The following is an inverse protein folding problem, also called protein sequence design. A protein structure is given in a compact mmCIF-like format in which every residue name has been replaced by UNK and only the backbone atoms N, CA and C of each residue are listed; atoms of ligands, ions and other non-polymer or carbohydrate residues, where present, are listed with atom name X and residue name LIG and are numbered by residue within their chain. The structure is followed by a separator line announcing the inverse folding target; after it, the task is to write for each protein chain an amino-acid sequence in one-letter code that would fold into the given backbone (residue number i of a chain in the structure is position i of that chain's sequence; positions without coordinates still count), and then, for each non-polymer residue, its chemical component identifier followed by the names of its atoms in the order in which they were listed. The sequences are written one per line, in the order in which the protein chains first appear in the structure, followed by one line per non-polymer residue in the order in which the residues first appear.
data_IF_398734760332
#
_entry.id   IF_398734760332
#
_cell.length_a   1.000
_cell.length_b   1.000
_cell.length_c   1.000
_cell.angle_alpha   90.00
_cell.angle_beta   90.00
_cell.angle_gamma   90.00
#
_symmetry.space_group_name_H-M   'P 1'
#
loop_
_entity.id
_entity.type
_entity.pdbx_description
1 polymer ?
#
# COMPACT_ATOMS: atom_id res chain seq x y z
N UNK A 1 40.92 -19.28 1.18
CA UNK A 1 40.08 -18.44 0.26
C UNK A 1 38.65 -19.00 1.29
N UNK A 2 38.01 -17.60 1.86
CA UNK A 2 37.16 -17.58 2.34
C UNK A 2 36.02 -17.94 1.96
N UNK A 3 35.16 -18.87 2.27
CA UNK A 3 33.69 -18.92 1.22
C UNK A 3 32.73 -18.14 1.89
N UNK A 4 31.88 -17.51 0.61
CA UNK A 4 31.19 -16.48 0.40
C UNK A 4 30.25 -17.11 0.85
N UNK A 5 29.36 -16.13 1.76
CA UNK A 5 28.20 -16.62 2.26
C UNK A 5 27.39 -16.01 1.19
N UNK A 6 26.40 -17.00 1.32
CA UNK A 6 25.65 -16.95 -0.11
C UNK A 6 23.96 -15.90 0.89
N UNK A 7 23.56 -14.79 0.20
CA UNK A 7 22.50 -13.74 0.94
C UNK A 7 21.69 -14.71 1.12
N UNK A 8 20.98 -14.81 1.86
CA UNK A 8 19.54 -15.57 2.43
C UNK A 8 18.24 -15.44 1.57
N UNK A 9 18.10 -16.35 1.44
CA UNK A 9 16.81 -16.66 0.43
C UNK A 9 15.66 -15.25 0.80
N UNK A 10 15.28 -14.49 -0.63
CA UNK A 10 14.74 -13.67 -0.01
C UNK A 10 13.13 -14.02 -0.51
N UNK A 11 12.20 -13.13 0.13
CA UNK A 11 10.77 -13.56 -0.13
C UNK A 11 10.57 -13.60 -1.65
N UNK A 12 11.31 -12.63 -2.40
CA UNK A 12 11.70 -13.15 -4.30
C UNK A 12 11.82 -14.16 -4.57
N UNK A 13 12.32 -15.09 -3.90
CA UNK A 13 13.43 -16.02 -4.34
C UNK A 13 12.40 -17.09 -3.90
N UNK A 14 11.33 -17.64 -2.75
CA UNK A 14 10.45 -18.42 -2.48
C UNK A 14 9.70 -18.09 -3.60
N UNK A 15 8.74 -16.82 -3.67
CA UNK A 15 8.09 -16.78 -4.66
C UNK A 15 7.95 -17.38 -6.11
N UNK A 16 9.02 -16.94 -6.54
CA UNK A 16 9.66 -17.49 -7.87
C UNK A 16 9.77 -18.87 -7.97
N UNK A 17 10.24 -19.43 -7.08
CA UNK A 17 10.22 -20.86 -6.59
C UNK A 17 8.95 -21.84 -6.99
N UNK A 18 7.93 -20.77 -5.84
CA UNK A 18 6.24 -21.06 -6.01
C UNK A 18 5.83 -21.28 -7.25
N UNK A 19 5.94 -20.15 -8.36
CA UNK A 19 5.48 -19.92 -9.78
C UNK A 19 5.55 -20.64 -10.49
N UNK A 20 7.35 -21.22 -10.10
CA UNK A 20 8.08 -22.55 -11.60
C UNK A 20 7.32 -23.53 -11.02
N UNK A 21 7.17 -23.88 -9.62
CA UNK A 21 6.10 -25.19 -8.87
C UNK A 21 5.13 -25.26 -9.95
N UNK A 22 3.90 -24.14 -9.43
CA UNK A 22 2.79 -24.26 -9.57
C UNK A 22 2.51 -24.12 -11.44
N UNK A 23 3.08 -23.69 -12.03
CA UNK A 23 3.42 -23.81 -13.35
C UNK A 23 3.97 -24.48 -14.10
N UNK A 24 4.80 -25.48 -14.01
CA UNK A 24 5.41 -26.28 -14.15
C UNK A 24 4.42 -27.53 -13.91
N UNK A 25 3.74 -27.57 -12.85
CA UNK A 25 2.96 -28.98 -12.78
C UNK A 25 1.13 -28.83 -13.08
N UNK A 26 0.58 -27.25 -13.13
CA UNK A 26 -0.80 -27.20 -13.25
C UNK A 26 -0.82 -26.06 -14.67
N UNK A 27 0.13 -25.73 -15.07
CA UNK A 27 -0.02 -23.80 -16.24
C UNK A 27 -1.11 -23.23 -15.56
N UNK A 28 -1.48 -23.61 -14.62
CA UNK A 28 -2.67 -22.38 -14.17
C UNK A 28 -1.62 -21.08 -13.01
N UNK A 29 -2.62 -20.09 -13.31
CA UNK A 29 -2.00 -18.80 -12.39
C UNK A 29 -1.53 -19.24 -10.66
N UNK A 30 -0.71 -19.17 -10.62
CA UNK A 30 -0.23 -19.36 -9.19
C UNK A 30 -0.90 -19.08 -7.94
N UNK A 31 -1.71 -17.95 -8.40
CA UNK A 31 -2.60 -16.65 -7.53
C UNK A 31 -3.36 -17.67 -6.65
N UNK A 32 -3.90 -18.01 -6.97
CA UNK A 32 -5.31 -18.72 -6.35
C UNK A 32 -4.90 -20.24 -5.49
N UNK A 33 -4.07 -20.99 -5.78
CA UNK A 33 -3.18 -22.17 -4.78
C UNK A 33 -2.31 -21.55 -3.62
N UNK A 34 -1.87 -20.27 -4.09
CA UNK A 34 -1.19 -19.79 -2.88
C UNK A 34 -1.90 -18.97 -2.25
N UNK A 35 -3.08 -18.26 -2.51
CA UNK A 35 -3.95 -17.68 -2.03
C UNK A 35 -4.67 -18.60 -0.92
N UNK A 36 -5.17 -19.84 -1.40
CA UNK A 36 -6.02 -20.63 -0.58
C UNK A 36 -5.00 -21.36 0.56
N UNK A 37 -3.88 -21.97 0.06
CA UNK A 37 -2.90 -21.84 1.24
C UNK A 37 -2.19 -20.83 1.97
N UNK A 38 -2.11 -19.62 2.02
CA UNK A 38 -2.01 -18.61 2.28
C UNK A 38 -2.94 -18.39 3.97
N UNK A 39 -4.16 -18.41 3.22
CA UNK A 39 -5.54 -18.36 4.36
C UNK A 39 -5.78 -19.48 5.36
N UNK A 40 -5.40 -20.63 4.67
CA UNK A 40 -5.42 -21.57 5.37
C UNK A 40 -4.34 -21.33 6.47
N UNK A 41 -3.05 -20.68 6.30
CA UNK A 41 -2.33 -21.06 7.40
C UNK A 41 -2.59 -20.36 8.39
N UNK A 42 -2.81 -18.67 8.05
CA UNK A 42 -3.17 -17.08 8.56
C UNK A 42 -4.29 -17.21 9.60
N UNK A 43 -5.10 -17.88 8.56
CA UNK A 43 -6.92 -17.61 9.32
C UNK A 43 -6.81 -19.08 10.19
N UNK A 44 -6.59 -20.20 9.59
CA UNK A 44 -7.14 -21.56 9.92
C UNK A 44 -5.82 -22.08 11.30
N UNK A 45 -5.12 -20.90 11.29
CA UNK A 45 -3.42 -21.48 12.27
C UNK A 45 -3.04 -22.92 12.38
N UNK A 46 -3.09 -23.45 11.02
CA UNK A 46 -3.15 -24.81 10.59
C UNK A 46 -1.89 -24.86 9.38
N UNK A 47 -1.36 -26.23 9.45
CA UNK A 47 -0.83 -26.75 8.24
C UNK A 47 -2.02 -26.84 6.67
N UNK A 48 -1.92 -26.47 5.70
CA UNK A 48 -2.60 -26.09 4.41
C UNK A 48 -2.81 -27.62 4.33
N UNK A 49 -4.09 -28.27 4.27
CA UNK A 49 -4.48 -29.42 3.56
C UNK A 49 -5.97 -28.61 3.10
N UNK A 50 -6.22 -30.28 1.53
CA UNK A 50 -7.42 -29.39 1.00
C UNK A 50 -8.78 -29.64 2.08
N UNK A 51 -8.60 -30.16 3.71
CA UNK A 51 -9.53 -30.78 4.27
C UNK A 51 -9.77 -28.80 5.15
N UNK A 52 -8.40 -28.16 5.22
CA UNK A 52 -8.15 -27.01 6.22
C UNK A 52 -8.67 -25.99 5.29
N UNK A 53 -8.35 -25.46 3.73
CA UNK A 53 -8.84 -25.00 3.02
C UNK A 53 -9.76 -24.88 2.95
N UNK A 54 -10.68 -26.02 2.77
CA UNK A 54 -12.25 -26.72 2.40
C UNK A 54 -13.26 -25.36 4.16
N UNK A 55 -12.55 -25.51 5.07
CA UNK A 55 -13.12 -25.18 6.33
C UNK A 55 -12.88 -23.59 5.78
N UNK A 56 -11.77 -22.91 6.16
CA UNK A 56 -11.67 -21.53 5.70
C UNK A 56 -12.61 -21.16 4.93
N UNK A 57 -12.38 -21.27 3.43
CA UNK A 57 -13.56 -21.19 2.66
C UNK A 57 -15.16 -21.34 2.91
N UNK A 58 -15.43 -22.29 3.86
CA UNK A 58 -16.50 -22.38 4.57
C UNK A 58 -16.95 -21.09 5.37
N UNK A 59 -16.06 -20.56 6.32
CA UNK A 59 -15.87 -19.53 7.01
C UNK A 59 -16.00 -18.66 6.77
N UNK A 60 -15.61 -18.27 5.55
CA UNK A 60 -14.87 -17.13 5.07
C UNK A 60 -15.18 -16.50 3.70
N UNK A 61 -16.64 -16.80 3.20
CA UNK A 61 -16.88 -16.58 2.15
C UNK A 61 -16.88 -15.48 1.20
N UNK A 62 -16.29 -14.15 1.85
CA UNK A 62 -16.19 -13.10 1.67
C UNK A 62 -14.52 -12.94 0.72
N UNK A 63 -13.19 -14.50 0.90
CA UNK A 63 -11.77 -14.59 0.34
C UNK A 63 -12.76 -14.96 -0.74
N UNK A 64 -13.87 -15.50 -1.10
CA UNK A 64 -13.71 -16.55 -2.58
C UNK A 64 -12.34 -16.84 -3.08
N UNK A 65 -12.61 -18.34 -1.74
CA UNK A 65 -11.15 -19.21 -1.98
C UNK A 65 -11.74 -20.27 -3.01
N UNK A 66 -10.40 -20.47 -4.43
CA UNK A 66 -10.49 -21.32 -5.03
C UNK A 66 -9.75 -21.96 -5.34
N UNK A 67 -9.48 -23.36 -5.74
CA UNK A 67 -8.21 -23.94 -5.82
C UNK A 67 -8.32 -24.58 -7.54
N UNK A 68 -7.41 -24.67 -8.20
CA UNK A 68 -6.83 -24.69 -9.50
C UNK A 68 -7.52 -26.38 -9.85
N UNK A 69 -7.98 -26.47 -10.83
CA UNK A 69 -8.45 -28.13 -10.60
C UNK A 69 -7.73 -29.28 -10.91
N UNK A 70 -6.53 -28.87 -11.01
CA UNK A 70 -5.31 -30.21 -10.78
C UNK A 70 -4.33 -29.95 -9.77
N UNK A 71 -4.91 -29.29 -8.33
CA UNK A 71 -4.48 -29.05 -7.40
C UNK A 71 -4.76 -30.23 -6.67
N UNK A 72 -3.37 -31.02 -6.45
CA UNK A 72 -3.76 -32.16 -5.60
C UNK A 72 -2.90 -32.10 -3.94
N UNK A 73 -3.03 -32.51 -3.15
CA UNK A 73 -2.62 -32.87 -1.51
C UNK A 73 -0.73 -32.41 -1.77
N UNK A 74 -0.18 -33.18 -2.54
CA UNK A 74 1.49 -32.77 -3.06
C UNK A 74 1.33 -32.11 -3.28
N UNK A 75 1.10 -31.16 -4.19
CA UNK A 75 1.00 -29.54 -4.66
C UNK A 75 0.72 -28.66 -3.70
N UNK A 76 -0.39 -28.75 -2.76
CA UNK A 76 -0.78 -28.51 -1.73
C UNK A 76 0.18 -28.12 -0.50
N UNK A 77 0.53 -29.21 -0.36
CA UNK A 77 1.22 -29.80 0.48
C UNK A 77 3.31 -28.52 0.21
N UNK A 78 3.66 -29.03 -1.18
CA UNK A 78 4.34 -28.57 -1.39
C UNK A 78 4.66 -26.66 -0.99
N UNK A 79 3.36 -26.19 -1.33
CA UNK A 79 3.45 -24.83 -1.24
C UNK A 79 3.15 -24.03 -0.32
N UNK A 80 2.73 -25.31 1.06
CA UNK A 80 2.86 -24.56 2.35
C UNK A 80 3.83 -25.06 2.95
N UNK A 81 4.71 -25.94 2.56
CA UNK A 81 6.23 -26.07 2.90
C UNK A 81 6.96 -24.54 2.74
N UNK A 82 6.51 -24.28 1.57
CA UNK A 82 7.61 -22.77 1.18
C UNK A 82 6.97 -21.80 1.97
N UNK A 83 5.72 -21.46 1.84
CA UNK A 83 4.93 -20.21 2.22
C UNK A 83 5.13 -20.56 4.04
N UNK A 84 5.22 -21.95 4.76
CA UNK A 84 5.65 -21.78 6.36
C UNK A 84 6.82 -21.13 6.65
N UNK A 85 8.28 -21.23 5.49
CA UNK A 85 9.04 -20.37 6.28
C UNK A 85 8.82 -18.99 6.36
N UNK A 86 7.98 -18.35 5.56
CA UNK A 86 7.83 -16.60 5.41
C UNK A 86 6.74 -16.30 6.86
N UNK A 87 5.92 -17.37 6.23
CA UNK A 87 4.97 -16.62 7.15
C UNK A 87 5.24 -17.02 8.46
N UNK A 88 5.94 -16.89 9.47
CA UNK A 88 6.09 -16.82 10.49
C UNK A 88 5.26 -16.22 11.15
N UNK A 89 5.46 -15.83 12.77
CA UNK A 89 4.79 -15.26 13.60
C UNK A 89 4.57 -13.58 13.74
N UNK A 90 3.82 -12.23 14.18
CA UNK A 90 3.83 -11.40 14.44
C UNK A 90 4.13 -10.32 12.87
N UNK A 91 4.81 -9.12 13.02
CA UNK A 91 5.13 -8.27 11.97
C UNK A 91 5.52 -9.03 10.45
N UNK A 92 6.65 -9.53 10.99
CA UNK A 92 7.28 -10.73 9.86
C UNK A 92 6.46 -11.52 9.19
N UNK A 93 5.13 -11.67 9.39
CA UNK A 93 3.75 -12.56 8.80
C UNK A 93 3.10 -11.27 7.85
N UNK A 94 2.59 -10.53 8.15
CA UNK A 94 2.25 -9.10 7.45
C UNK A 94 3.26 -8.98 6.31
N UNK A 95 4.86 -8.82 6.37
CA UNK A 95 5.74 -8.51 5.50
C UNK A 95 5.71 -9.65 4.70
N UNK A 96 5.41 -10.64 5.11
CA UNK A 96 6.08 -11.88 4.05
C UNK A 96 4.64 -11.85 3.54
N UNK A 97 2.93 -11.79 3.99
CA UNK A 97 1.58 -11.87 3.07
C UNK A 97 2.27 -10.27 1.93
N UNK A 98 2.52 -9.71 2.40
CA UNK A 98 2.77 -8.47 1.28
C UNK A 98 3.73 -8.38 0.30
N UNK A 99 4.84 -9.55 0.72
CA UNK A 99 6.07 -9.44 -0.10
C UNK A 99 5.41 -10.90 -1.68
N UNK A 100 4.33 -11.91 -0.73
CA UNK A 100 4.43 -12.78 -1.33
C UNK A 100 3.27 -12.45 -2.43
N UNK A 101 2.05 -11.50 -2.44
CA UNK A 101 1.05 -11.00 -3.19
C UNK A 101 1.56 -9.95 -4.09
N UNK A 102 2.93 -8.77 -3.67
CA UNK A 102 3.45 -8.53 -4.40
C UNK A 102 3.92 -8.63 -5.69
N UNK A 103 4.94 -10.17 -5.45
CA UNK A 103 5.42 -10.42 -6.53
C UNK A 103 4.39 -11.67 -7.49
N UNK A 104 3.01 -12.16 -7.49
CA UNK A 104 1.98 -12.94 -7.76
C UNK A 104 1.07 -12.22 -8.43
N UNK A 105 0.46 -10.78 -7.76
CA UNK A 105 -0.41 -10.11 -8.64
C UNK A 105 0.00 -8.86 -9.82
N UNK A 106 1.49 -8.32 -9.88
CA UNK A 106 1.72 -7.83 -10.79
C UNK A 106 1.92 -8.62 -12.62
N UNK A 107 1.97 -9.49 -12.04
CA UNK A 107 2.14 -10.55 -13.38
C UNK A 107 1.25 -10.63 -14.54
N UNK A 108 -0.15 -10.56 -13.79
CA UNK A 108 -1.67 -10.50 -14.00
C UNK A 108 -2.06 -9.53 -14.79
N UNK A 109 -1.46 -8.52 -13.89
CA UNK A 109 -2.25 -7.22 -14.20
C UNK A 109 -1.21 -6.12 -14.78
N UNK A 110 -0.92 -6.64 -16.25
CA UNK A 110 0.19 -6.05 -17.14
C UNK A 110 -0.48 -5.56 -18.09
N UNK A 111 -1.85 -5.00 -17.83
CA UNK A 111 -3.14 -4.38 -18.90
C UNK A 111 -3.47 -2.86 -18.28
N UNK A 112 -2.84 -1.83 -18.53
CA UNK A 112 -3.27 -0.69 -18.83
C UNK A 112 -3.59 0.35 -17.77
N UNK A 113 -3.51 -0.72 -16.12
CA UNK A 113 -3.80 0.10 -14.82
C UNK A 113 -3.17 0.79 -13.94
N UNK A 114 -2.10 0.92 -15.03
CA UNK A 114 -1.17 1.79 -13.39
C UNK A 114 -0.97 1.34 -11.80
N UNK A 115 -1.57 -0.04 -11.41
CA UNK A 115 -1.43 -0.47 -10.36
C UNK A 115 -0.24 -0.87 -9.70
N UNK A 116 0.33 -0.07 -8.80
CA UNK A 116 1.99 -0.51 -8.02
C UNK A 116 1.46 -0.87 -6.53
N UNK A 117 2.41 -1.79 -6.52
CA UNK A 117 2.56 -1.68 -4.85
C UNK A 117 3.26 -0.72 -4.24
N UNK A 118 3.06 -0.51 -2.99
CA UNK A 118 3.77 0.48 -2.09
C UNK A 118 4.72 -0.09 -1.65
N UNK A 119 6.33 -0.10 -1.88
CA UNK A 119 6.91 -0.62 -0.98
C UNK A 119 7.07 -0.26 0.60
N UNK A 120 7.57 -1.58 1.30
CA UNK A 120 6.96 -1.40 2.97
C UNK A 120 7.87 -0.40 3.52
N UNK A 121 8.90 0.24 3.21
CA UNK A 121 9.49 1.38 3.81
C UNK A 121 9.06 2.60 3.54
N UNK A 122 8.32 2.95 2.38
CA UNK A 122 7.07 3.65 2.50
C UNK A 122 5.56 3.65 3.23
N UNK A 123 5.76 2.40 3.31
CA UNK A 123 4.06 2.38 3.88
C UNK A 123 4.37 2.95 5.53
N UNK A 124 5.67 2.43 5.79
CA UNK A 124 5.66 2.51 7.42
C UNK A 124 6.20 3.75 7.77
N UNK A 125 7.02 4.18 6.60
CA UNK A 125 6.85 5.82 6.60
C UNK A 125 5.62 7.17 6.21
N UNK A 126 5.06 6.96 5.50
CA UNK A 126 3.97 7.67 5.67
C UNK A 126 2.57 7.49 7.02
N UNK A 127 2.53 6.18 7.37
CA UNK A 127 2.11 5.68 8.55
C UNK A 127 2.42 6.48 10.07
N UNK A 128 3.45 5.91 9.97
CA UNK A 128 4.72 6.43 11.06
C UNK A 128 4.57 8.49 11.40
N UNK A 129 4.45 8.95 10.25
CA UNK A 129 4.72 10.70 9.98
C UNK A 129 3.48 11.06 10.25
N UNK A 130 1.62 10.43 9.77
CA UNK A 130 0.94 10.41 9.85
C UNK A 130 0.26 10.45 11.74
N UNK A 131 0.86 9.28 11.86
CA UNK A 131 0.71 9.27 13.35
C UNK A 131 -0.83 8.83 13.77
N UNK A 132 -1.47 7.47 13.19
CA UNK A 132 -2.88 7.86 13.71
C UNK A 132 -2.88 7.03 15.05
N UNK A 133 -4.14 7.77 15.89
CA UNK A 133 -4.43 7.73 17.53
C UNK A 133 -5.55 6.33 17.38
N UNK A 134 -5.10 6.36 18.38
CA UNK A 134 -6.43 5.24 19.11
C UNK A 134 -8.55 5.75 18.82
N UNK A 135 -9.25 5.04 18.52
CA UNK A 135 -10.20 5.38 18.17
C UNK A 135 -10.44 6.53 16.84
N UNK A 136 -9.34 7.15 16.49
CA UNK A 136 -9.35 7.08 15.05
C UNK A 136 -9.77 6.45 13.71
N UNK A 137 -10.36 7.04 12.42
CA UNK A 137 -10.52 6.29 11.00
C UNK A 137 -9.73 6.77 10.25
N UNK A 138 -9.35 5.27 9.98
CA UNK A 138 -8.53 5.28 8.26
C UNK A 138 -8.92 5.32 7.20
N UNK A 139 -8.82 5.57 6.04
CA UNK A 139 -8.60 4.91 5.09
C UNK A 139 -8.13 5.64 3.92
N UNK A 140 -8.10 3.80 3.17
CA UNK A 140 -7.71 3.93 1.86
C UNK A 140 -8.56 3.95 0.24
N UNK A 141 -9.13 4.67 -0.12
CA UNK A 141 -9.87 4.83 -1.24
C UNK A 141 -9.02 4.35 -2.48
N UNK A 142 -7.76 3.95 -2.74
CA UNK A 142 -6.85 3.29 -3.76
C UNK A 142 -5.96 1.80 -3.02
N UNK A 143 -6.76 1.06 -2.12
CA UNK A 143 -6.23 -0.15 -0.69
C UNK A 143 -5.10 -1.00 -1.60
N UNK A 144 -5.39 -1.66 -2.69
CA UNK A 144 -4.46 -2.76 -3.08
C UNK A 144 -4.56 -3.45 -2.13
N UNK A 145 -3.46 -4.18 -1.82
CA UNK A 145 -3.57 -5.14 -0.61
C UNK A 145 -3.62 -4.38 0.50
N UNK A 146 -3.83 -3.87 1.30
CA UNK A 146 -4.29 -3.07 2.24
C UNK A 146 -2.99 -3.10 3.02
N UNK A 147 -1.83 -2.65 2.67
CA UNK A 147 -0.42 -2.14 3.06
C UNK A 147 -0.76 -1.06 3.94
N UNK A 148 -1.62 -0.06 3.99
CA UNK A 148 -1.55 1.36 4.60
C UNK A 148 -2.42 1.31 5.95
N UNK A 149 -3.74 0.56 5.58
CA UNK A 149 -4.37 -0.30 6.46
C UNK A 149 -3.97 -0.94 7.90
N UNK A 150 -3.27 -2.23 7.18
CA UNK A 150 -2.67 -3.05 8.14
C UNK A 150 -1.53 -2.36 8.79
N UNK A 151 -0.65 -1.24 8.30
CA UNK A 151 0.29 -0.68 9.41
C UNK A 151 -0.53 0.50 10.45
N UNK A 152 -1.38 0.93 10.04
CA UNK A 152 -2.05 2.27 10.66
C UNK A 152 -2.67 1.01 11.80
N UNK A 153 -3.56 -0.06 11.24
CA UNK A 153 -3.59 -1.14 12.86
C UNK A 153 -2.93 -1.83 13.53
N UNK A 154 -1.20 -2.22 12.95
CA UNK A 154 -0.41 -2.30 13.91
C UNK A 154 0.31 -1.24 14.56
N UNK A 155 0.33 0.02 14.35
CA UNK A 155 0.55 1.16 15.38
C UNK A 155 -0.29 1.66 16.32
N UNK A 156 -2.02 1.59 15.72
CA UNK A 156 -2.71 2.24 17.03
C UNK A 156 -4.15 1.56 16.77
N UNK A 157 -4.88 1.37 17.86
CA UNK A 157 -6.11 0.78 17.66
C UNK A 157 -7.11 1.55 16.91
N UNK A 158 -7.00 1.41 15.77
CA UNK A 158 -7.80 1.90 14.70
C UNK A 158 -8.62 1.38 13.98
N UNK A 159 -9.84 2.40 13.45
CA UNK A 159 -10.92 1.64 12.23
C UNK A 159 -10.10 2.15 11.41
N UNK A 160 -10.38 0.70 10.23
CA UNK A 160 -9.98 1.35 8.62
C UNK A 160 -10.48 1.40 8.05
N UNK A 161 -10.57 1.45 6.92
CA UNK A 161 -12.29 1.30 5.38
C UNK A 161 -11.07 1.76 4.23
N UNK A 162 -11.29 0.89 3.39
CA UNK A 162 -10.68 0.20 2.14
C UNK A 162 -11.43 0.74 1.03
N UNK A 163 -10.91 0.45 -0.10
CA UNK A 163 -11.69 0.39 -1.98
C UNK A 163 -10.36 0.08 -2.48
N UNK A 164 -10.74 -0.76 -3.25
CA UNK A 164 -10.10 -0.71 -4.62
C UNK A 164 -11.36 -1.79 -6.26
N UNK A 165 -10.82 -1.87 -7.58
CA UNK A 165 -11.48 -2.53 -8.32
C UNK A 165 -11.05 -3.49 -8.78
N UNK A 166 -9.44 -3.74 -8.11
CA UNK A 166 -9.18 -5.40 -8.19
C UNK A 166 -9.80 -6.32 -7.41
N UNK A 167 -10.25 -7.24 -8.08
CA UNK A 167 -11.01 -8.33 -6.88
C UNK A 167 -9.69 -9.23 -6.21
N UNK A 168 -8.51 -9.15 -7.16
CA UNK A 168 -7.61 -9.74 -5.91
C UNK A 168 -6.97 -9.66 -5.39
N UNK A 169 -6.70 -7.69 -5.52
CA UNK A 169 -6.18 -7.19 -4.20
C UNK A 169 -6.91 -7.21 -3.05
N UNK A 170 -8.52 -7.14 -3.44
CA UNK A 170 -9.46 -6.76 -2.46
C UNK A 170 -9.23 -8.55 -1.60
N UNK A 171 -9.52 -9.41 -2.17
CA UNK A 171 -8.99 -11.07 -1.78
C UNK A 171 -7.96 -10.62 -0.63
N UNK A 172 -6.88 -10.29 -1.18
CA UNK A 172 -5.55 -9.87 -0.63
C UNK A 172 -5.65 -9.15 1.07
N UNK A 173 -6.53 -7.74 0.79
CA UNK A 173 -6.70 -6.96 1.84
C UNK A 173 -7.68 -7.31 2.88
N UNK A 174 -8.59 -7.99 2.37
CA UNK A 174 -9.48 -8.71 3.35
C UNK A 174 -8.77 -10.08 4.47
N UNK A 175 -8.10 -11.01 3.33
CA UNK A 175 -6.77 -12.00 4.80
C UNK A 175 -6.46 -11.28 5.00
N UNK A 176 -5.40 -9.92 5.06
CA UNK A 176 -4.76 -9.43 5.82
C UNK A 176 -5.43 -8.95 7.31
N UNK A 177 -6.61 -8.15 6.87
CA UNK A 177 -7.85 -7.88 8.09
C UNK A 177 -8.00 -8.64 9.07
N UNK A 178 -8.54 -9.78 8.19
CA UNK A 178 -8.66 -11.54 9.18
C UNK A 178 -7.73 -11.26 9.82
N UNK A 179 -5.96 -11.32 9.65
CA UNK A 179 -5.44 -11.89 9.81
C UNK A 179 -5.02 -11.29 11.50
N UNK A 180 -5.63 -9.80 11.31
CA UNK A 180 -4.87 -9.31 12.97
C UNK A 180 -6.30 -8.91 13.24
N UNK A 181 -7.07 -10.29 13.02
CA UNK A 181 -8.45 -10.02 13.67
C UNK A 181 -10.01 -9.22 13.49
N UNK A 182 -9.70 -8.56 12.25
CA UNK A 182 -10.63 -7.39 11.90
C UNK A 182 -11.30 -7.65 10.94
N UNK A 183 -12.71 -6.81 10.75
CA UNK A 183 -13.61 -7.18 9.91
C UNK A 183 -13.24 -6.75 8.28
N UNK A 184 -13.17 -7.53 7.56
CA UNK A 184 -12.94 -7.52 6.22
C UNK A 184 -14.48 -7.06 5.46
N UNK A 185 -15.24 -6.82 5.90
CA UNK A 185 -16.84 -6.15 5.14
C UNK A 185 -16.45 -4.84 5.40
N UNK A 186 -15.24 -3.86 6.04
CA UNK A 186 -14.52 -2.82 5.68
C UNK A 186 -13.77 -2.28 4.87
N UNK A 187 -14.17 -3.58 3.79
CA UNK A 187 -12.71 -3.33 2.76
C UNK A 187 -13.48 -3.50 1.67
N UNK A 188 -13.58 -2.72 0.41
CA UNK A 188 -15.18 -3.04 -0.25
C UNK A 188 -14.53 -2.89 -1.80
N UNK A 189 -14.64 -3.66 -2.73
CA UNK A 189 -14.50 -3.99 -4.39
C UNK A 189 -15.55 -2.73 -4.60
N UNK A 190 -14.75 -1.93 -5.29
CA UNK A 190 -15.22 -0.62 -6.09
C UNK A 190 -14.90 0.52 -6.37
N UNK A 191 -14.85 1.22 -7.38
CA UNK A 191 -14.03 2.64 -7.79
C UNK A 191 -13.78 3.64 -6.43
N UNK A 192 -12.65 3.73 -5.90
CA UNK A 192 -12.70 4.78 -4.90
C UNK A 192 -13.28 5.91 -5.16
N UNK A 193 -12.67 6.87 -6.35
CA UNK A 193 -13.53 8.02 -6.79
C UNK A 193 -14.39 8.64 -6.94
N UNK A 194 -15.63 7.41 -7.07
CA UNK A 194 -17.17 7.66 -7.49
C UNK A 194 -17.75 6.39 -6.40
N UNK A 195 -17.57 5.10 -6.80
CA UNK A 195 -18.41 3.95 -6.26
C UNK A 195 -18.56 3.67 -5.16
N UNK A 196 -17.36 3.30 -3.98
CA UNK A 196 -17.27 3.07 -3.20
C UNK A 196 -18.01 3.71 -2.29
N UNK A 197 -18.96 3.20 -0.98
CA UNK A 197 -19.07 4.27 0.10
C UNK A 197 -18.04 4.08 0.82
N UNK A 198 -17.17 4.85 1.42
CA UNK A 198 -16.72 4.91 2.07
C UNK A 198 -16.89 6.30 3.52
N UNK A 199 -16.74 6.22 4.40
CA UNK A 199 -17.40 7.24 5.54
C UNK A 199 -16.33 8.21 5.91
N UNK A 200 -16.78 9.69 6.02
CA UNK A 200 -15.81 10.88 6.43
C UNK A 200 -15.11 10.19 7.17
N UNK A 201 -13.53 10.97 7.28
CA UNK A 201 -12.42 9.77 8.09
C UNK A 201 -11.45 10.76 9.11
N UNK A 202 -10.54 10.92 9.83
CA UNK A 202 -9.60 11.30 10.58
C UNK A 202 -8.75 11.43 9.58
N UNK A 203 -7.86 10.85 8.86
CA UNK A 203 -6.89 10.34 8.61
C UNK A 203 -6.77 9.42 7.41
N UNK A 204 -6.37 9.95 5.97
CA UNK A 204 -6.48 9.34 4.42
C UNK A 204 -5.20 8.68 4.57
N UNK A 205 -4.18 8.02 3.81
CA UNK A 205 -2.93 6.91 3.89
C UNK A 205 -3.31 6.11 2.93
N UNK A 206 -2.64 7.06 1.10
CA UNK A 206 -3.18 6.33 -0.06
C UNK A 206 -1.75 6.76 -1.13
N UNK A 207 -1.56 5.74 -1.88
CA UNK A 207 -0.76 5.46 -3.23
C UNK A 207 -2.11 5.54 -4.32
N UNK A 208 -2.73 6.15 -4.65
CA UNK A 208 -3.51 5.98 -6.20
C UNK A 208 -2.19 6.00 -7.16
N UNK A 209 -3.31 4.84 -8.36
CA UNK A 209 -2.78 5.13 -9.66
C UNK A 209 -1.74 6.34 -10.20
N UNK A 210 -1.01 6.51 -10.27
CA UNK A 210 -0.16 7.46 -11.29
C UNK A 210 -0.34 7.78 -12.53
N UNK A 211 -1.38 7.02 -13.61
CA UNK A 211 -1.45 7.17 -14.59
C UNK A 211 -3.01 6.66 -14.73
N UNK A 212 -3.36 7.11 -16.19
CA UNK A 212 -4.67 7.03 -16.91
C UNK A 212 -6.10 7.82 -16.60
N UNK A 213 -6.65 8.12 -17.94
CA UNK A 213 -7.53 9.07 -17.75
C UNK A 213 -9.16 7.97 -16.53
N UNK A 214 -9.53 9.00 -15.74
CA UNK A 214 -10.82 8.85 -15.28
C UNK A 214 -11.90 9.78 -16.03
N UNK A 215 -13.29 9.39 -15.40
CA UNK A 215 -14.38 10.49 -15.89
C UNK A 215 -14.25 11.56 -14.51
N UNK A 216 -13.75 12.70 -15.12
CA UNK A 216 -13.83 14.33 -13.73
C UNK A 216 -14.75 14.56 -14.00
N UNK A 217 -16.05 13.92 -14.44
CA UNK A 217 -17.20 15.10 -14.07
C UNK A 217 -17.40 15.26 -12.80
N UNK A 218 -17.40 16.29 -11.77
CA UNK A 218 -18.46 16.53 -10.98
C UNK A 218 -17.00 16.90 -10.05
N UNK A 219 -15.53 16.51 -10.25
CA UNK A 219 -14.69 17.27 -9.84
C UNK A 219 -14.15 18.34 -9.77
N UNK A 220 -13.93 19.34 -8.79
CA UNK A 220 -13.85 21.00 -8.67
C UNK A 220 -12.16 20.88 -9.51
N UNK A 221 -11.07 20.30 -9.19
CA UNK A 221 -9.82 20.52 -9.12
C UNK A 221 -9.80 20.00 -11.21
N UNK A 222 -10.74 19.21 -11.90
CA UNK A 222 -11.01 19.25 -13.51
C UNK A 222 -11.29 20.70 -13.37
N UNK A 223 -11.76 21.42 -13.08
CA UNK A 223 -11.51 23.10 -13.55
C UNK A 223 -10.26 23.92 -13.72
N UNK A 224 -9.31 23.39 -13.08
CA UNK A 224 -7.79 24.13 -12.79
C UNK A 224 -7.25 23.22 -13.34
N UNK A 225 -7.82 22.34 -13.94
CA UNK A 225 -6.41 21.35 -14.95
C UNK A 225 -7.06 20.70 -16.14
N UNK A 226 -6.41 21.64 -16.86
CA UNK A 226 -7.13 21.08 -18.47
C UNK A 226 -6.82 19.44 -18.70
N UNK A 227 -6.34 18.78 -17.98
CA UNK A 227 -6.63 16.94 -18.52
C UNK A 227 -6.10 16.29 -16.71
N UNK A 228 -6.88 16.52 -16.36
CA UNK A 228 -7.22 15.65 -14.92
C UNK A 228 -6.78 14.19 -15.04
N UNK A 229 -5.45 13.70 -15.00
CA UNK A 229 -5.37 12.46 -14.58
C UNK A 229 -5.79 11.51 -13.30
N UNK A 230 -5.92 10.49 -13.21
CA UNK A 230 -6.26 9.94 -11.95
C UNK A 230 -5.68 10.21 -10.69
N UNK A 231 -4.84 10.38 -10.21
CA UNK A 231 -4.03 10.86 -9.27
C UNK A 231 -4.19 12.03 -8.63
N UNK A 232 -4.57 12.44 -10.04
CA UNK A 232 -5.55 14.47 -9.33
C UNK A 232 -6.38 14.01 -8.53
N UNK A 233 -7.21 13.56 -9.67
CA UNK A 233 -8.98 13.18 -8.75
C UNK A 233 -8.71 12.31 -7.51
N UNK A 234 -8.00 11.56 -7.43
CA UNK A 234 -8.10 10.82 -6.29
C UNK A 234 -7.09 12.25 -4.88
N UNK A 235 -6.35 12.80 -5.21
CA UNK A 235 -6.14 13.82 -4.53
C UNK A 235 -6.93 14.70 -3.82
N UNK A 236 -8.26 15.02 -4.57
CA UNK A 236 -9.51 15.52 -3.99
C UNK A 236 -10.25 14.89 -3.33
N UNK A 237 -10.42 13.54 -4.08
CA UNK A 237 -11.07 12.23 -3.29
C UNK A 237 -10.36 12.44 -1.87
N UNK A 238 -9.06 12.43 -1.55
CA UNK A 238 -8.84 12.48 -0.40
C UNK A 238 -8.90 13.43 0.73
N UNK A 239 -9.09 14.65 -0.26
CA UNK A 239 -9.42 15.76 0.86
C UNK A 239 -11.08 15.42 1.19
N UNK A 240 -12.39 15.33 0.27
CA UNK A 240 -13.71 15.18 0.70
C UNK A 240 -13.57 13.59 1.50
N UNK A 241 -12.81 12.78 1.52
CA UNK A 241 -13.24 11.74 2.74
C UNK A 241 -12.48 12.43 4.03
N UNK A 242 -11.61 13.63 4.45
CA UNK A 242 -11.31 14.44 5.46
C UNK A 242 -12.45 14.67 5.94
N UNK A 243 -12.83 14.66 7.79
CA UNK A 243 -13.24 15.64 8.32
C UNK A 243 -12.29 16.81 8.05
N UNK A 244 -13.11 18.25 8.54
CA UNK A 244 -12.35 19.24 8.99
C UNK A 244 -10.89 18.77 9.61
N UNK A 245 -10.35 19.47 9.27
CA UNK A 245 -8.79 19.66 10.05
C UNK A 245 -7.92 18.07 10.35
N UNK A 246 -8.94 16.88 9.53
CA UNK A 246 -8.40 15.55 9.27
C UNK A 246 -7.13 15.76 8.28
N UNK A 247 -5.92 14.58 8.32
CA UNK A 247 -4.92 14.71 8.03
C UNK A 247 -4.76 13.47 6.69
N UNK A 248 -3.69 13.95 5.75
CA UNK A 248 -3.41 12.85 4.68
C UNK A 248 -1.93 12.34 4.45
N UNK A 249 -1.74 11.33 3.92
CA UNK A 249 -0.14 11.38 3.42
C UNK A 249 -0.64 10.22 1.62
N UNK A 250 -0.62 10.97 1.30
CA UNK A 250 -0.87 10.59 -0.67
C UNK A 250 0.83 10.45 -0.95
N UNK A 251 0.80 9.61 -1.83
CA UNK A 251 2.05 9.19 -3.03
C UNK A 251 1.72 9.98 -4.02
N UNK A 252 2.15 11.06 -4.65
CA UNK A 252 1.60 11.52 -6.17
C UNK A 252 3.22 11.75 -7.13
N UNK A 253 3.41 11.34 -8.29
CA UNK A 253 4.04 11.88 -9.59
C UNK A 253 4.54 12.98 -9.26
N UNK A 254 6.25 13.10 -9.23
CA UNK A 254 6.61 14.40 -8.99
C UNK A 254 6.33 15.66 -9.74
N UNK A 255 6.13 15.43 -10.65
CA UNK A 255 5.43 16.46 -12.12
C UNK A 255 4.51 17.23 -11.86
N UNK A 256 3.64 16.50 -10.06
CA UNK A 256 2.20 17.30 -9.78
C UNK A 256 3.13 18.14 -8.68
N UNK A 257 4.23 18.06 -8.16
CA UNK A 257 4.52 19.10 -7.66
C UNK A 257 5.38 20.51 -8.42
N UNK A 258 6.43 19.87 -9.32
CA UNK A 258 7.13 21.11 -10.13
C UNK A 258 6.89 21.11 -11.39
N UNK A 259 5.29 20.37 -12.07
CA UNK A 259 5.25 20.61 -13.24
C UNK A 259 4.60 21.90 -13.33
N UNK A 260 4.42 22.92 -14.70
CA UNK A 260 3.68 23.56 -14.76
C UNK A 260 2.38 23.85 -15.59
N UNK A 261 2.09 22.47 -16.03
CA UNK A 261 0.58 22.00 -16.46
C UNK A 261 -0.28 22.14 -14.68
N UNK A 262 0.07 21.66 -13.74
CA UNK A 262 -0.20 21.46 -12.26
C UNK A 262 -0.11 22.70 -11.20
N UNK A 263 -0.03 23.74 -12.17
CA UNK A 263 0.09 25.37 -10.99
C UNK A 263 -1.24 25.14 -10.29
N UNK A 264 -2.78 25.07 -11.55
CA UNK A 264 -3.64 25.22 -10.78
C UNK A 264 -4.02 24.46 -9.69
N UNK A 265 -3.83 23.48 -10.06
CA UNK A 265 -3.99 21.94 -9.00
C UNK A 265 -2.94 22.75 -8.08
N UNK A 266 -2.48 22.86 -7.61
CA UNK A 266 -1.20 23.14 -6.45
C UNK A 266 -1.97 24.37 -5.78
N UNK A 267 -2.34 25.59 -6.40
CA UNK A 267 -3.30 26.83 -5.82
C UNK A 267 -4.40 26.05 -5.34
N UNK A 268 -5.35 25.32 -6.29
CA UNK A 268 -6.53 24.88 -5.54
C UNK A 268 -6.27 24.08 -4.34
N UNK A 269 -5.22 23.20 -4.15
CA UNK A 269 -4.75 22.21 -3.15
C UNK A 269 -4.26 23.01 -1.92
N UNK A 270 -3.84 24.39 -1.65
CA UNK A 270 -3.52 25.61 -0.51
C UNK A 270 -4.26 26.12 -0.50
N UNK A 271 -5.46 26.20 -1.21
CA UNK A 271 -6.85 27.14 -0.73
C UNK A 271 -7.50 25.99 0.05
N UNK A 272 -7.54 24.78 0.20
CA UNK A 272 -8.94 23.75 0.94
C UNK A 272 -8.03 23.11 1.39
N UNK A 273 -6.03 22.56 1.74
CA UNK A 273 -5.61 21.92 2.53
C UNK A 273 -4.28 23.00 3.19
N UNK A 274 -3.95 22.92 4.41
CA UNK A 274 -2.43 22.89 4.63
C UNK A 274 -1.26 21.97 5.09
N UNK A 275 -0.68 22.68 3.92
CA UNK A 275 0.95 21.53 3.36
C UNK A 275 1.40 21.95 4.68
N UNK A 276 1.93 20.80 5.01
CA UNK A 276 2.58 20.33 5.95
C UNK A 276 4.02 20.10 5.96
N UNK A 277 4.31 19.34 4.88
CA UNK A 277 5.30 18.31 4.15
C UNK A 277 5.69 17.77 2.93
N UNK A 278 6.58 17.74 1.68
CA UNK A 278 6.55 17.13 1.01
C UNK A 278 8.05 17.01 0.87
N UNK A 279 8.03 15.22 0.52
CA UNK A 279 8.74 13.96 0.38
C UNK A 279 9.11 13.53 -0.45
N UNK A 280 10.47 14.20 -1.43
CA UNK A 280 10.97 13.52 -2.52
C UNK A 280 11.70 12.38 -2.18
N UNK A 281 10.99 11.15 -3.10
CA UNK A 281 11.28 9.69 -3.24
C UNK A 281 12.49 9.39 -4.14
N UNK A 282 13.35 8.63 -4.11
CA UNK A 282 14.07 8.33 -4.94
C UNK A 282 13.35 7.73 -6.44
N UNK A 283 14.33 7.51 -7.00
CA UNK A 283 13.61 6.97 -8.86
C UNK A 283 13.19 5.81 -9.27
N UNK A 284 14.37 4.67 -8.18
CA UNK A 284 14.58 3.30 -7.79
C UNK A 284 12.87 2.64 -6.66
N UNK A 285 12.66 4.15 -6.21
CA UNK A 285 11.70 3.39 -5.01
C UNK A 285 10.50 2.69 -5.57
N UNK A 286 9.58 2.61 -6.98
CA UNK A 286 8.88 1.81 -7.31
C UNK A 286 9.29 0.79 -8.72
N UNK A 287 10.42 0.90 -8.65
CA UNK A 287 11.02 0.06 -9.78
C UNK A 287 10.95 -1.67 -8.86
N UNK A 288 10.85 -2.37 -9.49
CA UNK A 288 11.13 -2.78 -11.65
C UNK A 288 9.40 -2.25 -12.23
N UNK A 289 8.31 -1.79 -11.42
CA UNK A 289 7.13 -1.35 -11.85
C UNK A 289 6.79 -0.07 -12.64
N UNK A 290 7.64 0.57 -11.92
CA UNK A 290 7.47 2.48 -12.59
C UNK A 290 9.10 2.86 -12.48
N UNK A 291 9.21 3.68 -13.33
CA UNK A 291 10.80 4.50 -12.94
C UNK A 291 10.32 5.85 -12.83
N UNK A 292 9.09 6.34 -12.26
CA UNK A 292 8.55 7.64 -12.28
C UNK A 292 9.23 8.53 -11.22
N UNK A 293 9.40 9.13 -10.71
CA UNK A 293 9.92 10.52 -9.40
C UNK A 293 8.62 10.13 -9.21
N UNK A 294 8.74 10.31 -7.77
CA UNK A 294 7.09 10.23 -6.90
C UNK A 294 7.44 11.21 -5.50
N UNK A 295 6.66 11.35 -5.03
CA UNK A 295 6.52 12.64 -3.37
C UNK A 295 5.65 11.95 -2.29
N UNK A 296 5.81 12.06 -1.59
CA UNK A 296 4.78 11.93 -0.29
C UNK A 296 3.94 13.48 -0.14
N UNK A 297 2.92 13.70 -0.09
CA UNK A 297 2.78 14.92 0.42
C UNK A 297 1.62 14.98 1.32
N UNK A 298 2.24 15.66 2.83
CA UNK A 298 1.07 15.46 4.21
C UNK A 298 0.34 16.63 3.91
N UNK A 299 -1.22 16.80 4.09
CA UNK A 299 -1.48 17.68 4.19
C UNK A 299 -2.90 17.75 5.41
N UNK A 300 -3.54 18.74 5.99
CA UNK A 300 -4.67 18.59 6.72
C UNK A 300 -5.68 19.74 5.76
N UNK A 301 -6.56 18.83 5.95
CA UNK A 301 -8.14 19.43 5.62
C UNK A 301 -8.51 20.99 6.45
N UNK A 302 -8.79 22.03 5.42
CA UNK A 302 -8.75 23.13 6.42
C UNK A 302 -10.25 22.89 6.38
N UNK A 303 -10.65 23.71 7.86
CA UNK A 303 -11.93 24.05 7.73
C UNK A 303 -12.96 25.30 6.98
N UNK A 304 -13.81 24.97 7.08
CA UNK A 304 -15.14 26.13 6.25
C UNK A 304 -14.66 27.19 7.12
N UNK A 305 -14.39 27.69 5.41
CA UNK A 305 -13.64 29.59 6.07
C UNK A 305 -12.56 29.84 6.03
N UNK A 306 -11.51 28.81 6.69
CA UNK A 306 -10.37 28.81 7.09
C UNK A 306 -9.17 29.31 5.25
N UNK A 307 -8.44 30.07 5.54
CA UNK A 307 -7.85 30.58 4.49
C UNK A 307 -6.56 30.57 4.95
N UNK A 308 -5.89 30.36 3.79
CA UNK A 308 -4.14 30.01 3.96
C UNK A 308 -3.42 31.21 4.72
N UNK A 309 -2.50 31.35 5.41
CA UNK A 309 -1.55 31.86 6.06
C UNK A 309 -0.34 32.07 5.72
N UNK A 310 -0.16 33.31 5.72
CA UNK A 310 1.49 33.12 5.01
C UNK A 310 2.42 32.83 6.35
N UNK A 311 2.37 32.99 7.24
CA UNK A 311 3.06 32.08 8.00
C UNK A 311 3.04 30.38 8.53
N UNK A 312 2.42 30.05 7.48
CA UNK A 312 1.85 28.17 7.46
C UNK A 312 3.33 27.96 6.85
N UNK A 313 4.33 26.83 7.90
CA UNK A 313 5.59 26.83 7.32
C UNK A 313 5.35 25.12 7.05
N UNK A 314 5.99 24.84 5.87
CA UNK A 314 5.98 23.23 4.99
C UNK A 314 7.52 22.71 5.31
N UNK A 315 7.89 21.48 5.38
CA UNK A 315 9.17 21.15 5.38
C UNK A 315 9.29 20.51 4.02
N UNK A 316 10.42 20.55 3.69
CA UNK A 316 10.51 20.06 1.72
C UNK A 316 11.70 19.18 2.15
N UNK A 317 12.03 17.52 2.23
CA UNK A 317 12.79 16.82 1.92
C UNK A 317 13.05 16.02 0.79
N UNK A 318 14.18 15.06 1.14
CA UNK A 318 14.17 14.33 0.11
C UNK A 318 14.98 13.15 0.52
N UNK A 319 14.45 12.06 -0.05
CA UNK A 319 15.26 10.75 0.16
C UNK A 319 15.67 10.04 -0.67
N UNK A 320 16.78 9.85 -0.56
CA UNK A 320 18.33 9.89 -1.69
C UNK A 320 18.74 8.32 -1.62
N UNK A 321 17.94 7.51 -1.17
CA UNK A 321 18.49 6.07 -0.74
C UNK A 321 17.23 5.23 -0.52
N UNK A 322 16.69 4.13 -1.70
CA UNK A 322 15.39 4.07 -2.19
C UNK A 322 15.49 2.35 -1.64
N UNK A 323 16.38 1.95 -0.99
CA UNK A 323 16.63 0.48 -0.60
C UNK A 323 16.60 -0.23 -1.74
N UNK A 324 17.17 -0.14 -2.87
CA UNK A 324 17.12 -0.55 -4.57
C UNK A 324 18.05 -0.19 -4.78
N UNK A 325 18.65 -0.93 -6.02
CA UNK A 325 19.22 -0.56 -7.08
C UNK A 325 18.44 -0.34 -8.68
N UNK A 326 19.14 0.11 -9.58
CA UNK A 326 18.61 0.95 -10.68
C UNK A 326 18.28 -0.18 -11.57
N UNK A 327 18.11 -1.62 -11.10
CA UNK A 327 17.33 -2.72 -11.81
C UNK A 327 15.70 -2.94 -10.94
N UNK A 328 16.12 -2.33 -9.74
CA UNK A 328 14.90 -2.43 -8.86
C UNK A 328 15.32 -3.40 -7.94
N UNK A 329 16.33 -4.13 -7.53
CA UNK A 329 16.78 -5.18 -6.62
C UNK A 329 16.87 -4.85 -5.46
N UNK A 330 16.92 -5.67 -4.35
CA UNK A 330 16.71 -5.27 -2.87
C UNK A 330 18.18 -4.28 -2.26
N UNK A 331 18.28 -3.70 -1.74
CA UNK A 331 19.75 -3.54 -1.41
C UNK A 331 19.54 -3.62 0.03
N UNK A 332 20.37 -4.87 0.42
CA UNK A 332 20.78 -4.94 2.38
C UNK A 332 21.19 -3.95 2.85
N UNK A 333 21.35 -3.17 4.26
CA UNK A 333 21.80 -2.65 4.85
C UNK A 333 23.19 -3.11 4.93
N UNK A 334 24.18 -2.03 5.50
CA UNK A 334 25.40 -2.46 5.29
C UNK A 334 26.04 -2.96 6.55
N UNK A 335 25.56 -1.77 7.74
CA UNK A 335 25.70 -2.13 8.91
C UNK A 335 25.22 -3.47 10.12
N UNK A 336 25.11 -4.43 9.09
CA UNK A 336 24.60 -5.76 9.81
C UNK A 336 23.66 -5.64 10.48
N UNK A 337 22.31 -4.79 10.39
CA UNK A 337 20.84 -4.59 10.59
C UNK A 337 19.92 -5.19 9.51
N UNK A 338 18.95 -5.86 10.02
CA UNK A 338 18.15 -6.68 9.07
C UNK A 338 17.16 -5.49 8.31
N UNK A 339 17.16 -5.49 7.15
CA UNK A 339 16.54 -4.34 6.13
C UNK A 339 16.85 -3.71 5.00
N UNK A 340 16.52 -2.98 4.75
CA UNK A 340 16.19 -2.61 3.42
C UNK A 340 17.59 -1.36 3.45
N UNK A 341 18.60 -0.66 2.41
CA UNK A 341 19.51 0.76 2.68
C UNK A 341 18.38 1.73 1.98
N UNK A 342 17.86 1.81 3.01
CA UNK A 342 17.28 3.37 3.07
C UNK A 342 16.94 4.12 3.70
N UNK A 343 17.11 5.76 3.55
CA UNK A 343 17.22 6.47 4.36
C UNK A 343 15.88 7.12 4.95
N UNK A 344 14.77 6.81 5.11
CA UNK A 344 13.75 7.03 5.23
C UNK A 344 12.82 6.99 6.79
N UNK A 345 13.87 6.29 7.37
CA UNK A 345 14.39 6.71 9.05
C UNK A 345 14.86 7.42 9.46
N UNK A 346 15.31 8.24 8.43
CA UNK A 346 16.27 9.48 8.73
C UNK A 346 15.31 10.60 8.63
N UNK A 347 14.75 11.05 7.53
CA UNK A 347 14.08 11.56 7.23
C UNK A 347 13.00 11.54 7.75
N UNK A 348 12.24 10.97 8.84
CA UNK A 348 11.18 10.72 9.55
C UNK A 348 11.73 10.74 11.10
N UNK A 349 12.69 10.60 11.81
CA UNK A 349 13.06 11.15 12.20
C UNK A 349 13.30 13.50 12.73
N UNK A 350 13.32 13.84 11.42
CA UNK A 350 13.66 15.53 11.25
C UNK A 350 12.16 15.94 10.92
N UNK A 351 10.97 15.04 9.91
CA UNK A 351 9.78 14.98 9.96
C UNK A 351 8.72 15.31 11.41
N UNK A 352 8.84 14.11 11.99
CA UNK A 352 8.54 13.80 13.16
C UNK A 352 7.67 15.20 14.07
N UNK A 353 9.44 15.63 14.58
CA UNK A 353 9.13 16.59 15.08
C UNK A 353 8.85 18.37 14.97
N UNK A 354 9.05 18.13 13.59
CA UNK A 354 8.32 19.49 12.83
C UNK A 354 6.74 19.14 12.64
N UNK A 355 6.48 18.07 12.35
CA UNK A 355 4.99 17.98 12.26
C UNK A 355 4.21 17.70 13.41
N UNK A 356 4.84 17.62 14.47
CA UNK A 356 4.15 17.57 16.31
C UNK A 356 4.27 19.25 16.46
N UNK A 357 5.40 19.81 16.01
CA UNK A 357 5.61 21.66 15.72
C UNK A 357 4.57 22.48 15.84
N UNK A 358 4.01 21.95 14.38
CA UNK A 358 3.17 22.63 13.80
C UNK A 358 1.86 21.80 13.97
N UNK A 359 1.69 21.17 14.85
CA UNK A 359 0.07 20.65 15.05
C UNK A 359 -0.43 19.66 13.61
N UNK A 360 0.50 18.92 13.48
CA UNK A 360 -0.20 18.32 12.25
C UNK A 360 -0.74 16.76 12.75
N UNK A 361 -0.58 16.10 14.03
CA UNK A 361 -1.38 15.26 14.30
C UNK A 361 -1.71 15.35 15.84
N UNK A 362 -2.34 17.06 15.90
CA UNK A 362 -2.87 17.33 17.72
C UNK A 362 -4.65 17.33 17.10
#
# INVERSE_FOLDING_TARGET
MPRRHRPGTTANSVVAHIEEVVVATSGEDAFELVFAVAAARVIGKAKATSASIAKVRRAHPELSIALPRDANEALVARVDALLARELTSGDRRLQALDAVFESLVPRVAKGDKGQFFTPRHVVDFVVKALAPRAREVVVDPACGSGAFLAHARALAAVKTFGSDVDPRAIRVARLVALSQGRDPATIVRGDGLRGARLPTVNVVATNPPFAGRADATGFEVARVVRTPERDVLFLERALDLLRPGGRMGIVLPYNKAAGASFAGMRRWLVERARIFAVVGLPRETFLPHTSQRTFVLFAKRRAAGEKPDVRERAMFAISERAGKDAAGHPIARRDGDVGLDHDLDDVLAVLVPFLTAEGFAS
#
